data_IF_220779156564
#
_entry.id   IF_220779156564
#
_cell.length_a   1.000
_cell.length_b   1.000
_cell.length_c   1.000
_cell.angle_alpha   90.00
_cell.angle_beta   90.00
_cell.angle_gamma   90.00
#
_symmetry.space_group_name_H-M   'P 1'
#
loop_
_entity.id
_entity.type
_entity.pdbx_description
1 polymer ?
#
# COMPACT_ATOMS: atom_id res chain seq x y z
N UNK A 1 52.05 23.10 8.11
CA UNK A 1 51.04 22.21 7.40
C UNK A 1 50.87 20.88 7.85
N UNK A 2 49.98 20.74 8.42
CA UNK A 2 50.15 19.07 8.28
C UNK A 2 49.40 18.71 6.76
N UNK A 3 50.25 17.55 6.62
CA UNK A 3 49.84 17.33 5.11
C UNK A 3 47.96 16.08 4.86
N UNK A 4 47.62 16.88 4.16
CA UNK A 4 46.22 16.28 3.91
C UNK A 4 45.18 17.01 4.18
N UNK A 5 45.10 17.91 5.03
CA UNK A 5 44.44 19.46 5.79
C UNK A 5 44.09 20.28 4.99
N UNK A 6 43.12 20.91 5.09
CA UNK A 6 43.16 22.10 4.82
C UNK A 6 43.36 23.39 5.95
N UNK A 7 43.27 24.57 5.17
CA UNK A 7 43.84 25.78 6.54
C UNK A 7 42.51 25.75 7.95
N UNK A 8 41.22 25.35 7.41
CA UNK A 8 40.43 24.95 9.05
C UNK A 8 40.40 24.18 9.51
N UNK A 9 40.68 22.95 9.05
CA UNK A 9 40.72 21.72 9.35
C UNK A 9 41.77 21.75 10.46
N UNK A 10 43.16 22.44 9.89
CA UNK A 10 44.72 22.57 10.61
C UNK A 10 44.34 23.26 11.76
N UNK A 11 43.30 24.17 11.69
CA UNK A 11 43.31 25.25 13.12
C UNK A 11 42.38 24.28 14.01
N UNK A 12 41.62 23.42 13.10
CA UNK A 12 40.51 22.88 14.41
C UNK A 12 41.43 21.86 15.33
N UNK A 13 42.50 21.08 14.67
CA UNK A 13 42.91 19.92 14.90
C UNK A 13 43.93 20.77 15.93
N UNK A 14 44.70 22.09 15.74
CA UNK A 14 45.71 22.70 16.71
C UNK A 14 44.41 23.15 18.19
N UNK A 15 43.59 23.49 17.52
CA UNK A 15 42.35 24.10 19.23
C UNK A 15 41.86 23.10 19.61
N UNK A 16 41.70 21.50 18.60
CA UNK A 16 41.73 20.43 19.67
C UNK A 16 42.74 19.64 20.54
N UNK A 17 43.58 20.19 20.37
CA UNK A 17 45.05 19.80 20.87
C UNK A 17 45.35 20.40 22.55
N UNK A 18 44.95 21.96 21.99
CA UNK A 18 44.68 22.37 23.59
C UNK A 18 43.76 22.55 24.75
N UNK A 19 43.06 21.39 24.00
CA UNK A 19 42.24 20.67 25.49
C UNK A 19 42.60 19.89 26.06
N UNK A 20 41.96 19.72 27.79
CA UNK A 20 42.21 18.94 28.59
C UNK A 20 41.67 17.34 27.92
N UNK A 21 42.61 16.20 28.45
CA UNK A 21 42.42 15.17 28.01
C UNK A 21 40.86 14.61 28.40
N UNK A 22 39.96 15.05 29.44
CA UNK A 22 38.63 14.55 29.16
C UNK A 22 37.63 15.58 28.55
N UNK A 23 38.22 16.38 28.15
CA UNK A 23 37.29 17.29 27.12
C UNK A 23 37.88 16.72 25.31
N UNK A 24 38.87 16.37 25.03
CA UNK A 24 39.08 15.61 24.36
C UNK A 24 38.56 15.07 23.93
N UNK A 25 38.40 13.64 24.87
CA UNK A 25 37.69 12.17 24.41
C UNK A 25 36.08 12.67 24.48
N UNK A 26 35.43 13.31 25.61
CA UNK A 26 34.17 13.81 24.87
C UNK A 26 33.58 13.87 23.91
N UNK A 27 35.33 15.33 23.22
CA UNK A 27 34.65 15.59 21.89
C UNK A 27 34.83 14.46 20.62
N UNK A 28 35.91 13.51 20.83
CA UNK A 28 36.25 12.47 20.34
C UNK A 28 34.75 11.99 19.73
N UNK A 29 34.24 11.34 21.43
CA UNK A 29 33.46 10.32 21.55
C UNK A 29 31.81 10.75 20.78
N UNK A 30 31.99 12.57 20.80
CA UNK A 30 30.92 13.13 20.18
C UNK A 30 30.71 13.67 18.58
N UNK A 31 31.82 13.18 18.26
CA UNK A 31 32.45 13.67 16.94
C UNK A 31 32.08 11.96 16.34
N UNK A 32 32.32 10.66 16.66
CA UNK A 32 32.29 9.46 16.46
C UNK A 32 30.94 9.31 16.16
N UNK A 33 29.81 9.39 17.45
CA UNK A 33 28.45 9.49 17.35
C UNK A 33 28.11 10.29 16.15
N UNK A 34 28.78 12.02 15.56
CA UNK A 34 28.02 12.14 14.50
C UNK A 34 28.49 11.73 13.08
N UNK A 35 29.16 10.97 13.13
CA UNK A 35 29.50 10.88 11.93
C UNK A 35 28.89 9.34 11.46
N UNK A 36 28.69 8.31 12.91
CA UNK A 36 27.69 7.15 12.41
C UNK A 36 26.57 7.82 12.54
N UNK A 37 25.68 8.80 12.84
CA UNK A 37 24.28 9.37 12.34
C UNK A 37 24.43 9.79 10.70
N UNK A 38 25.80 10.33 10.65
CA UNK A 38 26.01 10.95 8.95
C UNK A 38 25.97 9.59 8.24
N UNK A 39 26.66 8.57 8.68
CA UNK A 39 27.01 7.45 7.94
C UNK A 39 25.67 6.91 7.91
N UNK A 40 24.87 6.53 8.70
CA UNK A 40 23.24 6.02 8.77
C UNK A 40 22.35 6.26 7.73
N UNK A 41 22.73 7.88 7.89
CA UNK A 41 21.35 8.56 7.39
C UNK A 41 21.98 8.36 5.75
N UNK A 42 23.07 8.36 5.58
CA UNK A 42 23.27 8.23 3.86
C UNK A 42 22.95 7.02 3.37
N UNK A 43 23.42 6.24 4.16
CA UNK A 43 23.46 4.37 4.13
C UNK A 43 21.35 4.00 4.03
N UNK A 44 20.59 4.85 4.62
CA UNK A 44 19.18 4.99 4.39
C UNK A 44 18.59 5.68 3.05
N UNK A 45 19.33 6.98 2.76
CA UNK A 45 19.13 7.31 1.52
C UNK A 45 19.30 6.62 0.54
N UNK A 46 20.86 5.91 0.23
CA UNK A 46 20.95 5.09 -0.74
C UNK A 46 20.25 3.92 -0.75
N UNK A 47 19.51 2.95 0.36
CA UNK A 47 18.97 1.69 0.30
C UNK A 47 17.31 1.96 -0.09
N UNK A 48 17.04 3.48 0.28
CA UNK A 48 15.40 3.47 -0.10
C UNK A 48 15.35 3.50 -1.34
N UNK A 49 16.49 3.82 -2.34
CA UNK A 49 16.84 4.54 -3.94
C UNK A 49 16.81 2.60 -4.29
N UNK A 50 17.68 1.94 -3.66
CA UNK A 50 17.75 0.55 -3.77
C UNK A 50 16.57 -0.55 -4.58
N UNK A 51 16.93 -0.59 -5.92
CA UNK A 51 16.23 -1.39 -6.57
C UNK A 51 14.92 -2.43 -5.72
N UNK A 52 15.60 -3.38 -4.44
CA UNK A 52 15.64 -4.57 -4.03
C UNK A 52 14.30 -3.95 -2.87
N UNK A 53 14.75 -2.90 -2.42
CA UNK A 53 13.67 -2.05 -1.58
C UNK A 53 12.31 -2.13 -2.21
N UNK A 54 12.86 -1.34 -3.11
CA UNK A 54 11.85 -0.73 -3.93
C UNK A 54 10.33 -1.36 -4.49
N UNK A 55 11.22 -3.03 -4.73
CA UNK A 55 10.89 -4.18 -5.16
C UNK A 55 9.58 -4.90 -3.98
N UNK A 56 10.36 -4.97 -2.59
CA UNK A 56 9.74 -5.46 -1.39
C UNK A 56 8.89 -4.87 -1.60
N UNK A 57 9.37 -2.93 -0.96
CA UNK A 57 7.86 -2.45 -0.63
C UNK A 57 6.73 -2.50 -1.90
N UNK A 58 6.73 -2.50 -2.97
CA UNK A 58 6.00 -2.70 -4.17
C UNK A 58 5.23 -3.95 -3.89
N UNK A 59 5.53 -4.76 -3.58
CA UNK A 59 5.15 -6.23 -3.47
C UNK A 59 4.55 -6.29 -2.20
N UNK A 60 4.18 -5.11 -1.15
CA UNK A 60 3.56 -5.14 0.23
C UNK A 60 2.58 -4.44 0.19
N UNK A 61 2.45 -3.05 -0.81
CA UNK A 61 1.34 -2.26 -0.98
C UNK A 61 0.48 -2.78 -2.20
N UNK A 62 1.34 -3.33 -2.90
CA UNK A 62 0.44 -4.43 -4.01
C UNK A 62 -0.44 -5.24 -3.38
N UNK A 63 -0.13 -5.96 -2.65
CA UNK A 63 -0.72 -7.16 -1.69
C UNK A 63 -1.85 -6.41 -0.65
N UNK A 64 -1.55 -5.28 -0.19
CA UNK A 64 -2.45 -4.34 0.64
C UNK A 64 -3.51 -4.13 -0.11
N UNK A 65 -3.56 -3.39 -1.36
CA UNK A 65 -4.47 -2.72 -2.62
C UNK A 65 -4.96 -4.13 -3.12
N UNK A 66 -4.71 -4.67 -3.50
CA UNK A 66 -5.23 -5.32 -4.52
C UNK A 66 -5.69 -6.64 -3.62
N UNK A 67 -5.54 -6.47 -1.86
CA UNK A 67 -6.02 -7.58 -1.58
C UNK A 67 -7.95 -7.50 -1.30
N UNK A 68 -8.25 -8.83 -1.29
CA UNK A 68 -9.55 -9.05 -1.17
C UNK A 68 -10.33 -8.08 -0.10
N UNK A 69 -9.81 -8.34 1.17
CA UNK A 69 -10.16 -7.71 2.41
C UNK A 69 -9.47 -6.36 2.71
N UNK A 70 -9.42 -5.95 1.48
CA UNK A 70 -8.93 -4.09 1.67
C UNK A 70 -10.41 -3.54 2.01
N UNK A 71 -10.41 -2.70 2.94
CA UNK A 71 -11.62 -2.11 3.71
C UNK A 71 -11.73 -0.52 3.01
N UNK A 72 -10.77 0.19 2.84
CA UNK A 72 -10.69 1.33 2.46
C UNK A 72 -9.17 1.57 1.49
N UNK A 73 -9.50 2.33 0.50
CA UNK A 73 -8.00 2.32 -0.61
C UNK A 73 -7.36 3.85 -0.01
N UNK A 74 -7.83 4.59 0.30
CA UNK A 74 -7.27 6.14 1.02
C UNK A 74 -7.66 6.24 2.45
N UNK A 75 -8.46 6.18 3.12
CA UNK A 75 -8.88 6.35 4.15
C UNK A 75 -8.40 5.65 5.38
N UNK A 76 -7.36 6.19 6.44
CA UNK A 76 -6.51 5.51 6.92
C UNK A 76 -5.19 4.25 6.71
N UNK A 77 -5.10 4.39 5.47
CA UNK A 77 -4.23 3.35 4.42
C UNK A 77 -2.95 3.28 4.90
N UNK A 78 -2.50 5.05 4.67
CA UNK A 78 -1.27 5.60 4.94
C UNK A 78 -0.33 5.20 6.68
N UNK A 79 -1.75 5.60 7.25
CA UNK A 79 -1.48 5.91 8.70
C UNK A 79 -1.03 3.90 9.43
N UNK A 80 -1.83 3.40 8.85
CA UNK A 80 -1.46 2.06 9.34
C UNK A 80 -0.82 1.39 8.66
N UNK A 81 -0.70 1.31 7.01
CA UNK A 81 0.50 0.54 6.37
C UNK A 81 1.76 0.95 7.33
N UNK A 82 1.88 2.59 7.60
CA UNK A 82 3.05 2.41 8.77
C UNK A 82 3.52 1.94 9.41
N UNK A 83 2.43 2.00 10.74
CA UNK A 83 2.04 1.39 11.70
C UNK A 83 2.71 -0.51 11.35
N UNK A 84 2.22 -0.84 10.82
CA UNK A 84 2.66 -2.08 10.71
C UNK A 84 4.07 -2.05 10.25
N UNK A 85 4.88 -1.23 8.79
CA UNK A 85 5.98 -1.82 9.10
C UNK A 85 6.48 -1.50 10.12
N UNK A 86 6.38 -0.23 10.53
CA UNK A 86 7.06 0.07 11.82
C UNK A 86 7.50 -1.22 13.21
N UNK A 87 6.43 -1.72 13.15
CA UNK A 87 6.29 -3.39 13.50
C UNK A 87 6.75 -4.09 12.77
N UNK A 88 7.00 -4.39 11.41
CA UNK A 88 7.87 -5.28 10.50
C UNK A 88 9.15 -4.62 10.01
N UNK A 89 9.90 -3.75 10.10
CA UNK A 89 10.83 -3.37 9.67
C UNK A 89 11.70 -4.54 8.41
N UNK A 90 11.93 -5.06 9.13
CA UNK A 90 12.29 -6.82 8.42
C UNK A 90 12.25 -7.12 6.99
N UNK A 91 10.26 -6.77 6.88
CA UNK A 91 9.82 -7.19 5.91
C UNK A 91 10.31 -6.27 4.23
N UNK A 92 11.04 -5.24 4.70
CA UNK A 92 11.68 -4.25 3.88
C UNK A 92 12.76 -4.44 3.90
N UNK A 93 13.30 -4.83 4.68
CA UNK A 93 15.08 -4.83 5.34
C UNK A 93 15.37 -3.66 5.64
N UNK A 94 14.71 -2.84 6.67
CA UNK A 94 15.28 -2.06 6.96
C UNK A 94 15.34 -2.23 8.30
N UNK A 95 16.78 -1.06 8.82
CA UNK A 95 17.52 -1.26 10.45
C UNK A 95 16.79 -0.68 11.17
N UNK A 96 16.68 -1.14 12.48
CA UNK A 96 15.73 -1.00 13.66
C UNK A 96 15.45 0.70 13.88
N UNK A 97 16.58 1.06 14.00
CA UNK A 97 16.93 2.97 14.11
C UNK A 97 15.80 3.66 13.13
N UNK A 98 15.11 2.86 12.06
CA UNK A 98 14.40 4.08 11.18
C UNK A 98 13.41 4.90 11.61
N UNK A 99 12.75 4.13 12.68
CA UNK A 99 12.24 4.67 13.87
C UNK A 99 12.05 5.87 14.96
N UNK A 100 13.80 6.16 15.12
CA UNK A 100 14.68 6.83 16.29
C UNK A 100 14.67 8.09 15.60
N UNK A 101 14.72 8.08 14.14
CA UNK A 101 15.87 9.06 13.54
C UNK A 101 14.45 9.99 12.72
N UNK A 102 13.96 11.71 13.13
CA UNK A 102 12.82 11.87 12.41
C UNK A 102 13.45 12.26 10.70
N UNK A 103 14.46 12.10 10.60
CA UNK A 103 14.96 12.83 8.86
C UNK A 103 14.40 11.21 8.09
N UNK A 104 15.01 9.71 8.78
CA UNK A 104 15.05 8.77 8.37
C UNK A 104 13.13 8.03 7.98
N UNK A 105 12.57 8.64 9.30
CA UNK A 105 11.42 8.34 9.05
C UNK A 105 11.05 9.07 8.20
N UNK A 106 10.77 10.65 7.66
CA UNK A 106 10.25 10.96 6.95
C UNK A 106 10.52 10.88 5.80
N UNK A 107 11.68 9.99 5.14
CA UNK A 107 12.08 9.63 4.30
C UNK A 107 11.40 8.29 3.95
N UNK A 108 11.22 6.95 4.65
CA UNK A 108 10.54 5.97 5.18
C UNK A 108 9.13 6.50 4.40
N UNK A 109 8.41 7.26 5.17
CA UNK A 109 6.79 7.88 5.35
C UNK A 109 7.01 8.46 4.56
N UNK A 110 7.76 8.93 3.05
CA UNK A 110 7.34 9.26 1.71
C UNK A 110 7.34 8.57 0.65
N UNK A 111 8.62 7.34 0.69
CA UNK A 111 8.58 6.10 -0.25
C UNK A 111 7.46 5.51 0.16
N UNK A 112 6.69 5.09 1.29
CA UNK A 112 5.50 4.36 1.04
C UNK A 112 3.94 4.86 0.66
N UNK A 113 3.89 6.88 1.01
CA UNK A 113 3.03 7.50 0.27
C UNK A 113 2.88 7.92 -0.91
N UNK A 114 4.12 7.50 -1.60
CA UNK A 114 4.52 7.86 -2.64
C UNK A 114 4.05 6.49 -3.61
N UNK A 115 4.31 5.50 -3.16
CA UNK A 115 4.29 4.18 -3.90
C UNK A 115 2.31 4.04 -3.35
N UNK A 116 2.11 4.05 -2.71
CA UNK A 116 0.13 3.67 -2.86
C UNK A 116 -0.29 4.95 -3.52
N UNK A 117 0.58 6.09 -3.87
CA UNK A 117 -0.47 6.95 -4.68
C UNK A 117 0.09 6.69 -6.38
N UNK A 118 1.12 6.08 -6.61
CA UNK A 118 1.38 5.18 -7.64
C UNK A 118 1.12 4.38 -7.87
N UNK A 119 0.81 3.51 -7.12
CA UNK A 119 -0.35 2.06 -7.33
C UNK A 119 -1.54 2.42 -7.57
N UNK A 120 -2.42 3.05 -6.91
CA UNK A 120 -3.87 3.65 -6.75
C UNK A 120 -3.35 4.19 -8.12
N UNK A 121 -2.98 5.24 -8.76
CA UNK A 121 -3.11 5.26 -9.68
C UNK A 121 -2.81 4.72 -11.36
N UNK A 122 -2.28 3.97 -11.00
CA UNK A 122 -1.36 2.59 -12.13
C UNK A 122 -3.26 1.60 -11.96
N UNK A 123 -3.28 1.03 -10.71
CA UNK A 123 -4.74 0.41 -10.87
C UNK A 123 -5.67 1.51 -11.20
N UNK A 124 -6.34 2.62 -11.05
CA UNK A 124 -7.33 3.11 -11.54
C UNK A 124 -6.94 3.06 -13.15
N UNK A 125 -5.72 3.15 -13.79
CA UNK A 125 -6.01 3.65 -14.81
C UNK A 125 -6.15 2.58 -15.87
N UNK A 126 -5.73 1.36 -15.19
CA UNK A 126 -6.17 -0.44 -15.86
C UNK A 126 -7.12 -0.72 -15.70
N UNK A 127 -8.11 -0.29 -14.28
CA UNK A 127 -9.66 -0.30 -13.80
C UNK A 127 -10.09 0.73 -14.99
N UNK A 128 -10.10 1.81 -15.28
CA UNK A 128 -11.28 2.90 -16.36
C UNK A 128 -10.01 2.37 -17.78
N UNK A 129 -9.29 2.29 -18.53
CA UNK A 129 -8.89 1.60 -19.99
C UNK A 129 -9.20 0.43 -19.81
N UNK A 130 -9.45 -0.55 -18.96
CA UNK A 130 -9.69 -1.89 -19.44
C UNK A 130 -11.72 -1.96 -19.11
N UNK A 131 -12.05 -0.84 -18.09
CA UNK A 131 -13.17 -0.98 -18.33
C UNK A 131 -13.46 -0.34 -19.94
N UNK A 132 -13.45 0.14 -20.99
CA UNK A 132 -14.00 0.73 -22.09
C UNK A 132 -13.69 -0.27 -22.84
N UNK A 133 -12.35 -0.97 -22.62
CA UNK A 133 -11.93 -2.43 -23.69
C UNK A 133 -13.00 -3.75 -23.31
N UNK A 134 -13.25 -3.71 -21.85
CA UNK A 134 -14.34 -4.95 -21.61
C UNK A 134 -15.62 -4.48 -21.82
N UNK A 135 -16.02 -3.02 -21.69
CA UNK A 135 -17.41 -2.92 -22.24
C UNK A 135 -17.15 -3.16 -23.84
N UNK A 136 -16.45 -2.42 -24.49
CA UNK A 136 -16.65 -3.19 -25.66
C UNK A 136 -15.95 -4.07 -26.12
N UNK A 137 -15.74 -5.17 -25.78
CA UNK A 137 -14.99 -5.99 -26.22
C UNK A 137 -16.24 -7.32 -25.65
N UNK A 138 -16.27 -7.07 -24.42
CA UNK A 138 -17.29 -8.35 -23.86
C UNK A 138 -15.83 -9.26 -22.68
N UNK A 139 -15.12 -8.09 -22.33
CA UNK A 139 -13.74 -8.92 -21.42
C UNK A 139 -14.40 -9.60 -19.67
N UNK A 140 -14.49 -10.96 -19.77
CA UNK A 140 -14.90 -11.84 -18.86
C UNK A 140 -14.00 -11.08 -17.50
N UNK A 141 -14.22 -11.36 -16.32
CA UNK A 141 -13.49 -11.29 -14.94
C UNK A 141 -12.79 -11.92 -14.23
N UNK A 142 -12.15 -13.12 -15.17
CA UNK A 142 -11.15 -13.26 -15.12
C UNK A 142 -9.63 -12.60 -15.41
N UNK A 143 -9.86 -12.71 -17.32
CA UNK A 143 -8.87 -11.46 -17.82
C UNK A 143 -9.00 -10.22 -17.15
N UNK A 144 -9.59 -9.72 -16.78
CA UNK A 144 -9.53 -8.32 -15.98
C UNK A 144 -8.80 -8.87 -14.53
N UNK A 145 -9.37 -9.87 -13.70
CA UNK A 145 -8.23 -9.64 -12.76
C UNK A 145 -6.92 -10.34 -12.85
N UNK A 146 -6.34 -11.08 -14.08
CA UNK A 146 -5.04 -11.35 -14.56
C UNK A 146 -3.98 -10.58 -15.01
N UNK A 147 -5.43 -9.02 -15.16
CA UNK A 147 -4.49 -7.75 -15.99
C UNK A 147 -4.01 -7.33 -15.06
N UNK A 148 -5.53 -6.48 -13.67
CA UNK A 148 -4.69 -5.71 -12.68
C UNK A 148 -4.08 -6.04 -11.28
N UNK A 149 -3.81 -7.45 -11.47
CA UNK A 149 -2.73 -8.50 -10.40
C UNK A 149 -1.52 -7.71 -11.21
N UNK A 150 -0.39 -7.40 -10.28
CA UNK A 150 0.79 -7.02 -10.73
C UNK A 150 1.77 -7.45 -9.64
N UNK A 151 2.83 -7.42 -10.16
CA UNK A 151 3.97 -7.97 -9.05
C UNK A 151 4.30 -9.52 -8.34
N UNK A 152 3.63 -10.31 -8.95
CA UNK A 152 3.90 -11.46 -8.79
C UNK A 152 2.52 -11.76 -7.70
N UNK A 153 1.73 -11.11 -7.21
CA UNK A 153 0.48 -10.88 -6.17
C UNK A 153 -0.26 -12.37 -6.99
N UNK A 154 -0.61 -13.51 -6.73
CA UNK A 154 -1.48 -14.95 -6.95
C UNK A 154 -2.90 -14.43 -6.90
N UNK A 155 -3.88 -14.66 -7.84
CA UNK A 155 -5.05 -14.74 -8.04
C UNK A 155 -5.68 -15.26 -7.27
N UNK A 156 -6.46 -15.42 -6.49
CA UNK A 156 -7.45 -16.32 -5.36
C UNK A 156 -8.94 -15.81 -6.09
N UNK A 157 -10.02 -17.13 -5.82
CA UNK A 157 -11.38 -17.15 -5.84
C UNK A 157 -12.30 -15.56 -5.71
N UNK A 158 -11.84 -15.52 -4.42
CA UNK A 158 -12.72 -14.15 -4.03
C UNK A 158 -11.59 -12.81 -4.44
N UNK A 159 -10.60 -12.46 -5.86
CA UNK A 159 -10.03 -11.97 -5.83
C UNK A 159 -11.60 -11.02 -6.89
N UNK A 160 -12.07 -12.32 -8.18
CA UNK A 160 -13.16 -12.33 -8.79
C UNK A 160 -14.28 -11.00 -8.38
N UNK A 161 -14.93 -11.66 -6.95
CA UNK A 161 -15.61 -10.33 -6.54
C UNK A 161 -15.53 -9.04 -6.40
N UNK A 162 -14.11 -8.64 -5.36
CA UNK A 162 -13.64 -7.56 -5.78
C UNK A 162 -13.27 -7.00 -6.60
N UNK A 163 -12.79 -7.19 -7.92
CA UNK A 163 -12.78 -7.15 -9.22
C UNK A 163 -13.92 -6.78 -9.95
N UNK A 164 -15.46 -7.33 -9.57
CA UNK A 164 -15.99 -7.13 -10.03
C UNK A 164 -16.88 -5.50 -9.29
N UNK A 165 -16.89 -5.61 -7.98
CA UNK A 165 -16.89 -4.31 -7.58
C UNK A 165 -16.36 -2.93 -7.88
N UNK A 166 -14.69 -3.45 -7.63
CA UNK A 166 -14.18 -2.07 -8.88
C UNK A 166 -14.75 -1.70 -10.13
N UNK A 167 -14.94 -2.56 -10.77
CA UNK A 167 -15.50 -2.49 -12.48
C UNK A 167 -16.83 -1.75 -11.64
N UNK A 168 -17.83 -2.34 -11.43
CA UNK A 168 -19.27 -1.48 -10.92
C UNK A 168 -19.32 -0.18 -10.50
N UNK A 169 -18.61 0.27 -9.68
CA UNK A 169 -18.39 1.17 -8.83
C UNK A 169 -17.39 2.64 -10.01
N UNK A 170 -16.94 1.69 -10.89
CA UNK A 170 -15.99 2.56 -12.01
C UNK A 170 -16.79 3.14 -12.80
N UNK A 171 -17.90 2.08 -13.40
CA UNK A 171 -18.99 2.57 -14.15
C UNK A 171 -19.87 2.91 -13.74
N UNK A 172 -20.28 3.55 -12.48
CA UNK A 172 -20.96 4.56 -11.52
C UNK A 172 -20.29 5.61 -11.59
N UNK A 173 -18.87 5.88 -11.24
CA UNK A 173 -18.05 7.13 -11.02
C UNK A 173 -18.31 7.62 -12.70
N UNK A 174 -17.94 7.04 -13.65
CA UNK A 174 -17.96 7.42 -15.09
C UNK A 174 -19.24 8.14 -15.43
N UNK A 175 -20.46 7.76 -14.75
CA UNK A 175 -21.73 8.02 -15.36
C UNK A 175 -22.05 9.28 -14.24
N UNK A 176 -21.59 9.73 -13.51
CA UNK A 176 -21.55 10.52 -12.50
C UNK A 176 -21.38 12.40 -13.38
N UNK A 177 -22.19 13.29 -13.04
CA UNK A 177 -22.56 14.61 -13.80
C UNK A 177 -21.12 15.08 -13.00
N UNK A 178 -20.51 16.61 -13.87
CA UNK A 178 -19.16 16.57 -13.20
C UNK A 178 -19.29 17.42 -11.68
N UNK A 179 -20.65 18.09 -11.74
CA UNK A 179 -20.63 18.28 -10.36
C UNK A 179 -20.72 17.52 -9.08
N UNK A 180 -21.30 15.75 -9.61
CA UNK A 180 -21.48 14.88 -8.64
C UNK A 180 -20.63 14.49 -8.44
N UNK A 181 -19.18 14.59 -9.31
CA UNK A 181 -17.61 14.37 -9.51
C UNK A 181 -16.82 14.93 -8.34
N UNK A 182 -17.27 16.53 -8.61
CA UNK A 182 -16.31 17.28 -7.72
C UNK A 182 -16.88 17.15 -5.83
N UNK A 183 -18.22 16.95 -5.62
CA UNK A 183 -18.43 16.42 -4.47
C UNK A 183 -18.38 14.93 -3.90
N UNK A 184 -18.13 14.23 -4.86
CA UNK A 184 -17.78 12.49 -4.84
C UNK A 184 -16.24 12.21 -4.22
N UNK A 185 -15.47 13.56 -4.33
CA UNK A 185 -14.02 13.52 -4.42
C UNK A 185 -13.12 12.78 -5.06
N UNK A 186 -12.30 12.39 -5.68
CA UNK A 186 -11.37 11.50 -6.50
C UNK A 186 -11.88 10.32 -5.59
N UNK A 187 -11.25 9.11 -7.33
CA UNK A 187 -11.59 7.97 -7.67
C UNK A 187 -11.74 6.92 -6.63
N UNK A 188 -11.00 7.48 -5.58
CA UNK A 188 -10.36 6.30 -4.85
C UNK A 188 -11.50 6.43 -3.09
N UNK A 189 -11.78 7.77 -3.36
CA UNK A 189 -12.50 8.05 -1.92
C UNK A 189 -13.64 8.15 -2.42
N UNK A 190 -14.30 8.18 -3.55
CA UNK A 190 -15.60 7.76 -4.13
C UNK A 190 -15.73 5.84 -4.02
N UNK A 191 -14.86 5.26 -4.49
CA UNK A 191 -15.17 3.78 -3.72
C UNK A 191 -14.77 3.52 -2.61
N UNK A 192 -13.76 4.31 -1.98
CA UNK A 192 -13.84 4.34 -0.43
C UNK A 192 -15.81 4.25 0.43
N UNK A 193 -16.35 4.98 0.06
CA UNK A 193 -17.62 6.10 0.28
C UNK A 193 -18.83 4.69 0.10
N UNK A 194 -18.60 3.97 -1.18
CA UNK A 194 -19.12 2.83 -1.99
C UNK A 194 -18.92 1.82 -0.76
N UNK A 195 -17.58 1.47 -0.58
CA UNK A 195 -17.65 0.47 0.64
C UNK A 195 -18.30 0.58 1.73
N UNK A 196 -18.20 1.96 2.46
CA UNK A 196 -18.84 2.38 3.50
C UNK A 196 -19.83 2.02 3.60
N UNK A 197 -21.37 2.56 2.19
CA UNK A 197 -21.92 2.37 2.11
C UNK A 197 -22.75 0.41 2.50
N UNK A 198 -21.91 -0.15 1.82
CA UNK A 198 -21.90 -1.56 2.16
C UNK A 198 -21.93 -1.76 3.55
N UNK A 199 -20.61 -1.26 4.06
CA UNK A 199 -20.68 -1.82 5.66
C UNK A 199 -21.95 -1.27 6.43
N UNK A 200 -22.33 0.00 6.31
CA UNK A 200 -23.75 0.56 6.77
C UNK A 200 -25.10 -0.33 6.66
N UNK A 201 -24.79 -0.86 5.18
CA UNK A 201 -26.23 -1.66 5.01
C UNK A 201 -26.46 -2.89 5.63
N UNK A 202 -25.25 -3.06 6.39
CA UNK A 202 -25.27 -4.26 6.77
C UNK A 202 -25.28 -4.26 8.72
N UNK A 203 -25.29 -2.90 8.73
CA UNK A 203 -24.97 -2.46 10.03
C UNK A 203 -25.57 -3.68 11.00
N UNK A 204 -27.17 -3.51 10.65
CA UNK A 204 -28.29 -4.21 11.70
C UNK A 204 -27.85 -5.57 12.04
N UNK A 205 -27.09 -5.93 11.22
CA UNK A 205 -26.46 -7.49 11.51
C UNK A 205 -25.14 -7.45 12.81
N UNK A 206 -25.29 -8.44 13.90
CA UNK A 206 -24.56 -8.27 15.07
C UNK A 206 -23.09 -8.61 14.22
N UNK A 207 -22.05 -7.39 15.08
CA UNK A 207 -20.28 -7.73 14.46
C UNK A 207 -20.23 -9.40 14.81
N UNK A 208 -19.37 -9.93 13.82
CA UNK A 208 -18.81 -11.74 13.55
C UNK A 208 -19.61 -12.07 12.36
N UNK A 209 -19.52 -13.23 12.42
CA UNK A 209 -19.31 -14.51 11.46
C UNK A 209 -20.71 -14.16 10.63
N UNK A 210 -22.02 -13.68 11.02
CA UNK A 210 -23.09 -13.30 10.63
C UNK A 210 -22.42 -11.97 9.50
N UNK A 211 -22.14 -10.92 9.91
CA UNK A 211 -22.21 -9.77 9.25
C UNK A 211 -20.91 -9.99 7.99
N UNK A 212 -20.11 -10.82 8.45
CA UNK A 212 -18.80 -11.09 7.39
C UNK A 212 -19.85 -11.97 6.29
N UNK A 213 -20.44 -12.97 6.62
CA UNK A 213 -21.33 -13.83 5.22
C UNK A 213 -22.21 -12.89 4.79
N UNK A 214 -23.16 -11.55 5.22
CA UNK A 214 -23.96 -10.77 4.22
C UNK A 214 -22.79 -9.74 3.57
N UNK A 215 -21.50 -9.48 4.11
CA UNK A 215 -20.68 -8.93 3.33
C UNK A 215 -20.48 -9.86 1.83
N UNK A 216 -19.68 -10.97 2.46
CA UNK A 216 -19.64 -12.17 1.12
C UNK A 216 -20.51 -12.06 0.23
N UNK A 217 -22.15 -11.92 0.57
CA UNK A 217 -23.28 -12.57 0.38
C UNK A 217 -22.83 -11.58 -1.04
N UNK A 218 -23.10 -9.87 -0.59
CA UNK A 218 -23.02 -8.79 -1.41
C UNK A 218 -21.72 -9.01 -2.45
N UNK A 219 -20.94 -9.32 -2.28
CA UNK A 219 -19.64 -8.95 -3.45
C UNK A 219 -19.86 -10.02 -4.15
N UNK A 220 -20.69 -11.67 -3.59
CA UNK A 220 -20.93 -12.73 -4.97
C UNK A 220 -21.86 -12.02 -5.58
N UNK A 221 -23.08 -11.37 -5.36
CA UNK A 221 -23.85 -10.62 -6.04
C UNK A 221 -23.41 -10.00 -7.12
N UNK A 222 -22.71 -8.94 -6.59
CA UNK A 222 -22.12 -8.31 -7.32
C UNK A 222 -20.69 -9.11 -8.79
N UNK A 223 -20.57 -10.11 -8.50
CA UNK A 223 -19.80 -10.89 -9.49
C UNK A 223 -20.78 -11.78 -10.11
N UNK A 224 -22.11 -11.99 -9.83
CA UNK A 224 -22.94 -12.53 -10.54
C UNK A 224 -23.48 -11.68 -11.51
N UNK A 225 -23.78 -10.61 -11.47
CA UNK A 225 -24.56 -9.77 -11.91
C UNK A 225 -23.35 -9.00 -13.20
N UNK A 226 -22.24 -9.20 -12.33
CA UNK A 226 -20.89 -8.91 -13.79
C UNK A 226 -20.69 -9.99 -14.47
N UNK A 227 -20.68 -10.96 -13.74
CA UNK A 227 -20.56 -12.23 -14.93
C UNK A 227 -21.68 -12.03 -16.29
N UNK A 228 -22.91 -12.14 -16.22
CA UNK A 228 -24.28 -11.53 -16.50
C UNK A 228 -23.78 -10.38 -17.85
N UNK A 229 -23.08 -9.39 -17.28
CA UNK A 229 -22.98 -8.24 -18.20
C UNK A 229 -22.02 -8.50 -19.30
N UNK A 230 -20.82 -9.07 -18.52
CA UNK A 230 -19.50 -9.18 -19.44
C UNK A 230 -19.04 -10.42 -20.17
N UNK A 231 -19.66 -11.49 -19.17
CA UNK A 231 -19.23 -13.08 -20.44
C UNK A 231 -19.43 -13.62 -21.40
N UNK A 232 -19.41 -12.24 -22.76
CA UNK A 232 -19.90 -12.71 -23.76
C UNK A 232 -18.40 -13.26 -24.29
N UNK A 233 -17.51 -13.15 -24.14
CA UNK A 233 -16.32 -13.87 -24.55
C UNK A 233 -15.90 -14.41 -23.31
N UNK A 234 -15.63 -15.43 -23.21
CA UNK A 234 -15.01 -16.62 -21.85
C UNK A 234 -13.40 -16.62 -22.52
N UNK A 235 -12.73 -15.53 -22.05
CA UNK A 235 -11.40 -15.43 -22.71
C UNK A 235 -10.33 -15.93 -21.37
N UNK A 236 -10.77 -15.95 -20.22
CA UNK A 236 -10.49 -16.62 -19.01
C UNK A 236 -10.80 -17.56 -18.46
N UNK A 237 -11.19 -18.54 -19.61
CA UNK A 237 -11.67 -19.60 -19.26
C UNK A 237 -10.99 -20.78 -18.40
N UNK A 238 -9.60 -20.60 -18.82
CA UNK A 238 -8.46 -20.99 -18.37
C UNK A 238 -7.85 -20.72 -17.16
N UNK A 239 -7.83 -19.32 -17.01
CA UNK A 239 -7.59 -19.12 -15.73
C UNK A 239 -8.49 -19.48 -14.36
N UNK A 240 -9.82 -19.07 -14.60
CA UNK A 240 -11.06 -19.54 -14.00
C UNK A 240 -10.46 -21.51 -13.46
N UNK A 241 -9.88 -22.12 -14.02
CA UNK A 241 -10.33 -23.71 -14.02
C UNK A 241 -8.65 -23.88 -12.96
N UNK A 242 -7.70 -22.95 -12.68
CA UNK A 242 -6.45 -22.90 -12.63
C UNK A 242 -6.12 -22.46 -11.35
N UNK A 243 -6.51 -21.38 -10.98
CA UNK A 243 -6.57 -20.74 -9.61
C UNK A 243 -7.26 -21.45 -8.62
N UNK A 244 -6.26 -22.06 -7.16
CA UNK A 244 -6.82 -21.99 -6.01
C UNK A 244 -6.86 -21.31 -4.98
N UNK A 245 -7.58 -21.37 -4.08
CA UNK A 245 -6.98 -20.71 -2.70
C UNK A 245 -5.85 -20.33 -1.68
N UNK A 246 -5.42 -21.76 -2.10
CA UNK A 246 -3.83 -21.56 -1.48
C UNK A 246 -3.09 -21.36 -2.35
N UNK A 247 -3.43 -20.72 -3.83
CA UNK A 247 -2.46 -19.66 -4.46
C UNK A 247 -1.77 -18.55 -4.05
N UNK A 248 -0.85 -18.42 -3.62
CA UNK A 248 -0.31 -17.40 -3.11
C UNK A 248 0.99 -17.47 -2.52
N UNK A 249 2.13 -16.22 -2.38
CA UNK A 249 3.18 -16.51 -1.14
C UNK A 249 2.60 -16.01 0.20
N UNK A 250 3.65 -16.52 0.75
CA UNK A 250 2.92 -16.40 2.08
C UNK A 250 3.18 -14.51 2.70
N UNK A 251 3.96 -14.33 2.26
CA UNK A 251 4.22 -12.28 2.74
C UNK A 251 2.97 -11.79 1.61
N UNK A 252 2.20 -12.30 1.28
CA UNK A 252 1.04 -11.57 -0.16
C UNK A 252 -0.21 -12.07 1.22
N UNK A 253 -0.10 -13.31 1.89
CA UNK A 253 -1.37 -13.53 2.75
C UNK A 253 -1.29 -13.13 3.83
N UNK A 254 -0.16 -12.60 4.32
CA UNK A 254 0.41 -11.99 5.39
C UNK A 254 -0.21 -10.80 5.47
N UNK A 255 0.11 -10.24 4.12
CA UNK A 255 -0.49 -8.21 3.75
C UNK A 255 -1.83 -8.25 4.15
N UNK A 256 -2.39 -9.51 3.12
CA UNK A 256 -3.85 -9.46 3.04
C UNK A 256 -4.54 -9.47 4.14
N UNK A 257 -4.56 -10.46 5.36
CA UNK A 257 -4.97 -10.32 6.79
C UNK A 257 -4.71 -9.39 7.97
N UNK A 258 -3.48 -8.82 7.24
CA UNK A 258 -3.14 -7.16 7.65
C UNK A 258 -4.12 -6.33 7.48
N UNK A 259 -4.05 -6.67 6.12
CA UNK A 259 -5.09 -4.99 5.61
C UNK A 259 -6.69 -5.01 6.19
N UNK A 260 -7.21 -6.42 5.85
CA UNK A 260 -8.65 -6.70 6.67
C UNK A 260 -8.45 -6.05 7.83
N UNK A 261 -7.38 -6.01 9.15
CA UNK A 261 -7.72 -5.81 9.93
C UNK A 261 -7.33 -4.24 9.90
N UNK A 262 -7.38 -3.37 9.61
CA UNK A 262 -7.37 -1.68 9.19
C UNK A 262 -8.54 -1.72 9.59
N UNK A 263 -8.79 -0.54 10.99
CA UNK A 263 -9.61 0.62 11.04
C UNK A 263 -10.17 1.24 9.98
N UNK A 264 -11.38 1.25 9.66
CA UNK A 264 -12.09 2.80 8.78
C UNK A 264 -13.22 3.10 10.16
N UNK A 265 -13.26 4.43 9.48
CA UNK A 265 -14.19 5.46 10.44
C UNK A 265 -15.24 4.99 10.73
N UNK A 266 -15.78 4.18 10.00
CA UNK A 266 -17.56 3.49 10.39
C UNK A 266 -17.37 2.44 11.42
N UNK A 267 -16.13 1.99 11.92
CA UNK A 267 -16.10 1.05 12.96
C UNK A 267 -15.89 2.05 14.46
N UNK A 268 -15.74 2.79 14.56
CA UNK A 268 -15.73 3.65 15.59
C UNK A 268 -16.55 4.15 16.65
N UNK A 269 -17.83 4.21 15.13
CA UNK A 269 -19.29 4.90 15.33
C UNK A 269 -20.14 4.10 16.26
N UNK A 270 -19.82 3.66 17.70
CA UNK A 270 -20.53 2.18 18.43
C UNK A 270 -19.14 2.57 19.82
N UNK A 271 -19.66 3.22 20.60
CA UNK A 271 -19.54 2.66 22.56
C UNK A 271 -21.37 2.48 22.30
#
# INVERSE_FOLDING_TARGET
MISGLNEEQTKAVLEFAELKVVEMLISIKVSMMKYQNELNERLLRFYVRHPDYQSRLRNHVAAALLSVDVRAYVTGMLVQMLEHFQKNLDALCLPSNVNDDPVNYALFKSSVSDELAGQRSTMKGKITAKLDVSIKQGQDIYLLTKNLLVYDIKPRPLHFAKFAFLRAAAMDFNKLLPEQRKSSGSFWEFIDSKLVQVRESIREFPKGPERDLREAEFFATVLKNDKQLHNKVKAGALTQQTIKDSDGHEWQRTMEATVGRFVVEDDELVE
#
